data_IF_626425845423
#
_entry.id   IF_626425845423
#
_cell.length_a   1.000
_cell.length_b   1.000
_cell.length_c   1.000
_cell.angle_alpha   90.00
_cell.angle_beta   90.00
_cell.angle_gamma   90.00
#
_symmetry.space_group_name_H-M   'P 1'
#
loop_
_entity.id
_entity.type
_entity.pdbx_description
1 polymer ?
#
# COMPACT_ATOMS: atom_id res chain seq x y z
N UNK A 1 -49.26 20.34 2.69
CA UNK A 1 -48.37 20.10 3.17
C UNK A 1 -47.07 19.22 2.67
N UNK A 2 -46.32 18.86 1.84
CA UNK A 2 -45.83 17.73 1.34
C UNK A 2 -44.56 17.22 2.16
N UNK A 3 -44.65 16.28 3.20
CA UNK A 3 -43.42 15.54 3.81
C UNK A 3 -42.19 15.09 2.62
N UNK A 4 -41.04 15.54 2.47
CA UNK A 4 -40.25 15.30 1.92
C UNK A 4 -39.80 13.68 2.18
N UNK A 5 -39.54 12.72 1.23
CA UNK A 5 -39.00 11.86 1.66
C UNK A 5 -37.86 11.43 2.20
N UNK A 6 -37.51 11.17 3.66
CA UNK A 6 -35.76 10.91 3.98
C UNK A 6 -35.67 9.71 3.58
N UNK A 7 -34.36 10.13 2.32
CA UNK A 7 -33.91 9.30 1.60
C UNK A 7 -32.63 8.71 3.08
N UNK A 8 -33.17 7.46 3.42
CA UNK A 8 -32.38 6.67 3.89
C UNK A 8 -31.78 5.77 3.30
N UNK A 9 -30.61 5.24 3.32
CA UNK A 9 -29.53 4.34 2.42
C UNK A 9 -29.23 4.81 1.33
N UNK A 10 -28.27 5.67 1.09
CA UNK A 10 -26.94 5.37 0.38
C UNK A 10 -25.65 5.31 1.18
N UNK A 11 -25.00 3.78 1.04
CA UNK A 11 -23.88 3.71 1.56
C UNK A 11 -23.35 4.73 2.15
N UNK A 12 -22.83 4.34 3.71
CA UNK A 12 -22.32 5.48 4.40
C UNK A 12 -20.60 5.25 3.92
N UNK A 13 -19.84 6.60 3.64
CA UNK A 13 -18.68 6.69 2.78
C UNK A 13 -17.96 6.22 3.35
N UNK A 14 -17.73 5.93 4.93
CA UNK A 14 -16.53 5.45 5.80
C UNK A 14 -17.14 4.03 5.12
N UNK A 15 -18.22 3.33 4.88
CA UNK A 15 -18.35 1.76 4.68
C UNK A 15 -17.59 1.61 3.34
N UNK A 16 -18.20 2.54 2.02
CA UNK A 16 -17.29 2.40 1.05
C UNK A 16 -16.39 2.42 1.05
N UNK A 17 -15.24 3.49 1.82
CA UNK A 17 -13.47 3.84 1.68
C UNK A 17 -13.47 2.25 2.73
N UNK A 18 -14.12 1.68 3.64
CA UNK A 18 -13.49 0.86 4.34
C UNK A 18 -13.77 -0.63 3.47
N UNK A 19 -14.17 -0.91 2.49
CA UNK A 19 -15.00 -1.75 1.30
C UNK A 19 -14.04 -1.48 -0.21
N UNK A 20 -13.86 -0.47 0.04
CA UNK A 20 -12.23 -0.29 -1.23
C UNK A 20 -11.14 -0.47 -0.81
N UNK A 21 -10.45 0.58 0.90
CA UNK A 21 -9.66 -0.50 1.25
C UNK A 21 -9.43 -1.68 1.43
N UNK A 22 -10.42 -2.77 2.16
CA UNK A 22 -10.25 -4.29 2.44
C UNK A 22 -9.94 -4.72 0.89
N UNK A 23 -11.01 -3.93 -0.42
CA UNK A 23 -10.69 -4.85 -1.74
C UNK A 23 -9.30 -4.76 -2.24
N UNK A 24 -9.01 -3.43 -2.01
CA UNK A 24 -7.44 -2.84 -2.47
C UNK A 24 -6.15 -4.20 -1.63
N UNK A 25 -6.22 -4.04 -0.30
CA UNK A 25 -5.35 -5.37 0.71
C UNK A 25 -5.39 -6.47 0.35
N UNK A 26 -6.33 -7.12 0.22
CA UNK A 26 -6.83 -8.42 -0.51
C UNK A 26 -6.34 -8.42 -2.14
N UNK A 27 -6.83 -7.54 -3.27
CA UNK A 27 -5.69 -7.64 -4.09
C UNK A 27 -3.99 -7.67 -4.18
N UNK A 28 -3.45 -6.62 -2.89
CA UNK A 28 -2.68 -6.69 -3.22
C UNK A 28 -1.85 -7.84 -2.30
N UNK A 29 -2.59 -8.77 -1.25
CA UNK A 29 -2.03 -9.97 -0.52
C UNK A 29 -1.93 -10.99 -1.47
N UNK A 30 -2.73 -11.41 -2.35
CA UNK A 30 -2.78 -11.92 -3.60
C UNK A 30 -2.25 -11.98 -4.47
N UNK A 31 -0.99 -11.22 -4.49
CA UNK A 31 -0.15 -11.26 -5.88
C UNK A 31 1.21 -11.57 -5.58
N UNK A 32 1.59 -12.86 -5.90
CA UNK A 32 3.21 -13.57 -5.57
C UNK A 32 4.27 -12.15 -5.79
N UNK A 33 4.95 -11.62 -5.00
CA UNK A 33 5.62 -11.01 -5.24
C UNK A 33 5.68 -9.31 -4.23
N UNK A 34 6.41 -8.58 -4.34
CA UNK A 34 6.86 -7.45 -3.69
C UNK A 34 5.91 -6.47 -4.77
N UNK A 35 4.81 -5.38 -4.24
CA UNK A 35 3.96 -4.50 -4.96
C UNK A 35 4.61 -3.35 -3.98
N UNK A 36 5.11 -2.53 -4.55
CA UNK A 36 5.44 -1.12 -3.86
C UNK A 36 5.14 0.05 -4.61
N UNK A 37 5.47 1.50 -4.15
CA UNK A 37 5.55 2.65 -3.97
C UNK A 37 6.80 3.40 -3.75
N UNK A 38 7.11 4.33 -4.18
CA UNK A 38 8.38 4.93 -4.26
C UNK A 38 8.96 6.68 -4.28
N UNK A 39 9.11 6.99 -4.01
CA UNK A 39 9.22 8.48 -4.00
C UNK A 39 10.28 8.79 -5.59
N UNK A 40 10.30 9.39 -6.31
CA UNK A 40 11.46 9.55 -7.02
C UNK A 40 12.75 10.21 -6.38
N UNK A 41 13.31 9.77 -6.20
CA UNK A 41 14.10 10.25 -5.04
C UNK A 41 15.56 9.40 -4.90
N UNK A 42 16.69 9.90 -4.89
CA UNK A 42 18.70 8.95 -5.15
C UNK A 42 18.04 7.60 -4.36
N UNK A 43 17.36 7.27 -3.20
CA UNK A 43 16.97 6.75 -2.28
C UNK A 43 15.99 5.31 -2.58
N UNK A 44 15.29 5.64 -3.63
CA UNK A 44 13.86 5.38 -3.76
C UNK A 44 13.23 4.51 -2.36
N UNK A 45 12.95 5.86 -1.79
CA UNK A 45 12.52 5.89 -0.61
C UNK A 45 11.00 5.36 -0.47
N UNK A 46 10.45 4.22 0.00
CA UNK A 46 9.09 3.57 -0.17
C UNK A 46 8.23 3.96 0.65
N UNK A 47 6.84 4.62 -0.08
CA UNK A 47 5.84 4.76 0.80
C UNK A 47 5.02 3.72 1.13
N UNK A 48 5.22 2.83 0.34
CA UNK A 48 4.44 1.36 0.46
C UNK A 48 5.13 -0.19 0.43
N UNK A 49 5.52 -0.26 1.03
CA UNK A 49 5.25 -2.30 0.54
C UNK A 49 4.34 -3.31 0.86
N UNK A 50 4.00 -4.16 0.09
CA UNK A 50 3.49 -5.31 0.42
C UNK A 50 3.94 -6.04 1.55
N UNK A 51 2.83 -7.45 2.14
CA UNK A 51 3.33 -7.94 2.99
C UNK A 51 4.64 -9.20 2.20
N UNK A 52 5.05 -9.56 0.57
CA UNK A 52 5.89 -10.06 -0.13
C UNK A 52 7.14 -9.53 -0.08
N UNK A 53 7.01 -8.53 0.95
CA UNK A 53 8.59 -7.59 0.61
C UNK A 53 9.84 -8.61 0.90
N UNK A 54 9.30 -9.00 2.77
CA UNK A 54 9.96 -9.92 3.29
C UNK A 54 10.27 -10.98 2.98
N UNK A 55 9.56 -11.73 2.09
CA UNK A 55 10.03 -13.07 1.22
C UNK A 55 10.94 -12.81 0.03
N UNK A 56 10.87 -11.43 -0.33
CA UNK A 56 11.92 -10.87 -1.45
C UNK A 56 13.03 -10.13 -1.19
N UNK A 57 12.95 -9.34 -0.06
CA UNK A 57 14.57 -8.95 0.63
C UNK A 57 14.96 -9.11 1.51
N UNK A 58 14.44 -10.12 2.29
CA UNK A 58 14.50 -10.46 3.52
C UNK A 58 14.14 -9.31 5.09
N UNK A 59 13.88 -8.06 4.74
CA UNK A 59 13.23 -6.77 5.53
C UNK A 59 11.69 -6.87 5.58
N UNK A 60 11.08 -6.47 7.00
CA UNK A 60 10.01 -5.99 7.23
C UNK A 60 10.01 -4.61 6.54
N UNK A 61 8.46 -4.67 5.39
CA UNK A 61 7.92 -3.18 5.29
C UNK A 61 8.82 -1.91 6.23
N UNK A 62 8.26 -2.02 7.42
CA UNK A 62 8.45 -1.14 8.38
C UNK A 62 9.91 -0.69 8.25
N UNK A 63 10.99 -1.91 8.09
CA UNK A 63 12.26 -1.29 8.18
C UNK A 63 13.03 -0.84 6.94
N UNK A 64 11.73 -0.58 5.69
CA UNK A 64 11.80 -0.11 4.23
C UNK A 64 11.39 1.42 3.96
N UNK A 65 9.72 0.85 4.59
CA UNK A 65 8.94 2.55 4.43
C UNK A 65 9.84 3.35 5.08
N UNK A 66 9.66 4.62 4.46
CA UNK A 66 10.73 5.89 4.54
C UNK A 66 12.17 5.53 5.35
N UNK A 67 12.33 4.74 4.31
CA UNK A 67 14.09 4.37 4.77
C UNK A 67 14.37 3.89 6.00
N UNK A 68 13.59 3.59 7.15
CA UNK A 68 13.22 3.40 8.22
C UNK A 68 14.59 3.05 9.37
N UNK A 69 15.20 2.09 8.37
CA UNK A 69 16.11 0.83 8.85
C UNK A 69 17.33 1.20 7.14
N UNK A 70 16.88 0.85 6.57
CA UNK A 70 17.54 0.92 4.95
C UNK A 70 16.57 1.34 4.16
N UNK A 71 17.40 1.70 3.30
CA UNK A 71 16.96 1.86 1.60
C UNK A 71 16.60 0.85 0.50
N UNK A 72 15.85 1.14 -0.25
CA UNK A 72 15.72 0.29 -1.46
C UNK A 72 16.77 0.53 -2.38
N UNK A 73 17.67 1.74 -2.57
CA UNK A 73 18.42 1.42 -3.43
C UNK A 73 19.80 0.75 -2.59
N UNK A 74 19.66 0.80 -1.58
CA UNK A 74 20.88 -0.01 -0.95
C UNK A 74 20.98 -1.48 -0.54
N UNK A 75 19.69 -2.11 -0.87
CA UNK A 75 19.30 -3.65 -0.93
C UNK A 75 19.27 -4.24 -2.48
N UNK A 76 19.21 -3.06 -3.51
CA UNK A 76 19.47 -3.25 -5.02
C UNK A 76 21.38 -3.47 -5.43
N UNK A 77 20.85 -4.71 -6.33
CA UNK A 77 22.45 -5.35 -6.91
C UNK A 77 22.97 -3.68 -7.65
N UNK A 78 23.95 -3.74 -7.41
CA UNK A 78 25.02 -1.93 -8.53
C UNK A 78 24.77 -2.54 -10.07
N UNK A 79 24.66 -4.00 -10.55
CA UNK A 79 24.65 -3.75 -11.65
C UNK A 79 22.97 -3.59 -12.37
N UNK A 80 21.84 -3.73 -11.28
CA UNK A 80 20.94 -4.17 -12.08
C UNK A 80 19.92 -2.18 -11.86
N UNK A 81 20.71 -1.33 -11.19
CA UNK A 81 20.86 -0.14 -11.26
C UNK A 81 20.07 0.51 -12.88
#
# INVERSE_FOLDING_TARGET
MNSLPKIKSLISIDSFLHDRQHMLDVLVENIDGLIYCTLYDDYWTMIFASVGCKELTGYNREDLIFNQLISYEEITFEADR
#
